data_IF_718781962876
#
_entry.id   IF_718781962876
#
_cell.length_a   1.000
_cell.length_b   1.000
_cell.length_c   1.000
_cell.angle_alpha   90.00
_cell.angle_beta   90.00
_cell.angle_gamma   90.00
#
_symmetry.space_group_name_H-M   'P 1'
#
loop_
_entity.id
_entity.type
_entity.pdbx_description
1 polymer ?
#
# COMPACT_ATOMS: atom_id res chain seq x y z
N UNK A 1 49.54 31.16 -57.45
CA UNK A 1 48.53 32.04 -56.88
C UNK A 1 47.18 31.26 -56.79
N UNK A 2 47.82 30.43 -55.18
CA UNK A 2 46.52 29.80 -54.75
C UNK A 2 45.38 31.13 -53.94
N UNK A 3 44.03 30.99 -54.49
CA UNK A 3 42.71 31.67 -53.94
C UNK A 3 42.27 30.39 -53.14
N UNK A 4 41.69 30.62 -51.78
CA UNK A 4 40.77 29.53 -51.37
C UNK A 4 39.32 29.74 -51.39
N UNK A 5 38.89 28.90 -51.63
CA UNK A 5 37.90 28.70 -51.43
C UNK A 5 37.07 28.95 -50.81
N UNK A 6 35.77 30.01 -50.38
CA UNK A 6 35.27 30.44 -49.51
C UNK A 6 34.17 28.89 -49.11
N UNK A 7 34.20 28.10 -48.04
CA UNK A 7 33.24 26.66 -47.72
C UNK A 7 31.93 27.14 -47.46
N UNK A 8 31.06 26.65 -48.04
CA UNK A 8 30.01 26.14 -48.26
C UNK A 8 28.83 26.78 -47.17
N UNK A 9 29.34 26.81 -45.32
CA UNK A 9 29.06 27.23 -44.69
C UNK A 9 29.08 28.57 -44.42
N UNK A 10 29.39 29.13 -44.94
CA UNK A 10 29.48 30.46 -45.01
C UNK A 10 28.32 31.33 -45.92
N UNK A 11 27.78 30.70 -47.15
CA UNK A 11 26.42 30.66 -47.26
C UNK A 11 25.16 30.16 -47.35
N UNK A 12 25.01 28.81 -46.22
CA UNK A 12 24.58 28.78 -45.20
C UNK A 12 24.37 29.79 -44.05
N UNK A 13 25.48 30.22 -44.04
CA UNK A 13 24.86 31.40 -42.56
C UNK A 13 24.48 32.52 -43.03
N UNK A 14 24.47 32.83 -44.33
CA UNK A 14 24.01 34.47 -44.76
C UNK A 14 22.99 33.92 -45.28
N UNK A 15 22.41 32.79 -45.77
CA UNK A 15 20.56 32.80 -45.95
C UNK A 15 20.47 32.37 -44.64
N UNK A 16 20.64 31.65 -43.78
CA UNK A 16 19.83 31.65 -42.78
C UNK A 16 20.13 32.85 -41.86
N UNK A 17 20.53 34.03 -41.82
CA UNK A 17 20.17 35.34 -41.43
C UNK A 17 19.58 36.37 -42.14
N UNK A 18 19.11 35.81 -43.40
CA UNK A 18 18.52 36.63 -44.34
C UNK A 18 17.05 36.14 -44.26
N UNK A 19 16.86 34.73 -44.07
CA UNK A 19 15.71 33.77 -43.83
C UNK A 19 15.06 34.65 -42.21
N UNK A 20 15.72 34.57 -41.47
CA UNK A 20 15.31 34.99 -39.90
C UNK A 20 15.06 36.67 -40.01
N UNK A 21 15.74 37.56 -40.40
CA UNK A 21 15.33 38.79 -41.06
C UNK A 21 13.91 39.09 -41.30
N UNK A 22 14.41 38.38 -42.34
CA UNK A 22 12.85 38.97 -43.51
C UNK A 22 11.77 37.90 -42.14
N UNK A 23 11.71 36.95 -41.55
CA UNK A 23 10.52 36.64 -40.39
C UNK A 23 10.17 37.38 -39.46
N UNK A 24 11.54 38.29 -38.97
CA UNK A 24 11.68 39.40 -37.61
C UNK A 24 10.70 40.15 -38.27
N UNK A 25 10.62 40.87 -39.39
CA UNK A 25 10.42 42.07 -39.87
C UNK A 25 8.72 41.70 -40.38
N UNK A 26 8.64 40.59 -40.79
CA UNK A 26 6.84 40.24 -40.66
C UNK A 26 6.16 40.08 -40.04
N UNK A 27 6.84 39.87 -38.74
CA UNK A 27 6.42 39.62 -37.36
C UNK A 27 6.73 40.71 -36.68
N UNK A 28 6.60 41.87 -36.97
CA UNK A 28 6.18 43.11 -36.31
C UNK A 28 5.16 44.40 -37.12
N UNK A 29 4.10 43.65 -38.21
CA UNK A 29 3.39 43.87 -38.66
C UNK A 29 1.99 43.68 -37.72
N UNK A 30 1.39 44.81 -37.51
CA UNK A 30 -0.02 45.07 -36.57
C UNK A 30 -1.16 44.80 -37.23
N UNK A 31 -2.05 43.54 -37.37
CA UNK A 31 -3.05 43.65 -38.01
C UNK A 31 -4.16 44.17 -36.72
N UNK A 32 -4.88 45.37 -36.89
CA UNK A 32 -5.75 46.26 -36.23
C UNK A 32 -7.19 45.45 -36.37
N UNK A 33 -7.49 45.02 -35.68
CA UNK A 33 -9.04 44.46 -35.95
C UNK A 33 -10.29 45.38 -35.11
N UNK A 34 -11.11 46.30 -35.76
CA UNK A 34 -12.01 47.17 -34.94
C UNK A 34 -13.33 46.32 -35.28
N UNK A 35 -13.92 45.74 -34.31
CA UNK A 35 -15.10 45.80 -34.48
C UNK A 35 -15.85 46.73 -33.82
N UNK A 36 -17.15 47.08 -34.74
CA UNK A 36 -18.09 48.31 -34.23
C UNK A 36 -19.46 47.85 -34.03
N UNK A 37 -19.62 46.84 -32.33
CA UNK A 37 -21.30 46.90 -32.08
C UNK A 37 -21.88 47.75 -32.12
N UNK A 38 -23.12 47.48 -32.76
CA UNK A 38 -24.32 48.78 -33.34
C UNK A 38 -25.24 48.62 -31.91
N UNK A 39 -24.93 49.61 -31.09
CA UNK A 39 -25.48 49.70 -29.66
C UNK A 39 -25.00 50.07 -28.43
N UNK A 40 -23.31 49.85 -28.54
CA UNK A 40 -22.81 50.30 -27.37
C UNK A 40 -21.35 51.43 -28.03
N UNK A 41 -20.96 52.64 -26.81
CA UNK A 41 -19.94 53.43 -27.60
C UNK A 41 -18.70 53.27 -27.20
N UNK A 42 -18.07 51.65 -26.42
CA UNK A 42 -17.38 50.87 -26.71
C UNK A 42 -16.52 50.76 -27.80
N UNK A 43 -15.71 50.60 -28.31
CA UNK A 43 -15.01 50.38 -29.75
C UNK A 43 -13.88 49.19 -29.28
N UNK A 44 -14.40 48.11 -29.09
CA UNK A 44 -12.64 47.07 -28.88
C UNK A 44 -12.62 46.86 -30.29
N UNK A 45 -10.90 47.38 -30.13
CA UNK A 45 -9.77 46.77 -30.89
C UNK A 45 -8.67 45.98 -30.64
N UNK A 46 -8.82 45.27 -31.34
CA UNK A 46 -7.79 43.91 -30.96
C UNK A 46 -6.77 44.22 -31.88
N UNK A 47 -5.15 43.97 -31.27
CA UNK A 47 -3.82 44.48 -32.29
C UNK A 47 -3.09 43.18 -32.30
N UNK A 48 -3.33 42.02 -33.39
CA UNK A 48 -2.80 40.92 -33.36
C UNK A 48 -1.89 40.89 -34.05
N UNK A 49 -0.55 40.74 -33.24
CA UNK A 49 0.69 40.52 -34.15
C UNK A 49 0.74 39.10 -34.84
N UNK A 50 1.12 38.93 -35.98
CA UNK A 50 1.48 37.09 -36.96
C UNK A 50 1.50 36.08 -36.09
N UNK A 51 2.46 36.89 -35.38
CA UNK A 51 3.38 35.44 -34.25
C UNK A 51 2.01 34.83 -33.35
N UNK A 52 1.06 36.02 -33.02
CA UNK A 52 0.12 35.86 -32.16
C UNK A 52 -0.72 34.73 -33.02
N UNK A 53 -0.89 35.49 -34.07
CA UNK A 53 -2.25 34.60 -34.83
C UNK A 53 -1.55 33.45 -35.10
N UNK A 54 -0.28 32.47 -35.50
CA UNK A 54 0.82 31.59 -35.61
C UNK A 54 0.40 30.86 -34.08
N UNK A 55 1.17 31.63 -32.94
CA UNK A 55 0.57 31.07 -31.85
C UNK A 55 -0.77 30.52 -31.77
N UNK A 56 -1.86 31.33 -31.31
CA UNK A 56 -3.44 31.25 -31.66
C UNK A 56 -3.49 30.06 -32.45
N UNK A 57 -3.76 29.27 -33.88
CA UNK A 57 -3.31 28.31 -34.55
C UNK A 57 -3.00 27.39 -34.14
N UNK A 58 -1.28 27.79 -33.87
CA UNK A 58 -0.81 26.81 -32.79
C UNK A 58 -1.28 25.86 -31.97
N UNK A 59 -1.46 26.34 -30.80
CA UNK A 59 -2.44 26.49 -29.50
C UNK A 59 -3.75 25.79 -29.58
N UNK A 60 -4.59 26.36 -30.90
CA UNK A 60 -5.99 25.45 -31.51
C UNK A 60 -5.30 24.12 -31.74
N UNK A 61 -4.46 23.83 -32.95
CA UNK A 61 -3.57 22.65 -33.71
C UNK A 61 -3.80 21.61 -32.66
N UNK A 62 -2.44 22.54 -31.14
CA UNK A 62 -2.32 21.02 -30.10
C UNK A 62 -3.56 20.85 -29.46
N UNK A 63 -4.28 21.37 -29.37
CA UNK A 63 -5.41 21.12 -28.41
C UNK A 63 -6.33 20.13 -29.25
N UNK A 64 -6.58 20.36 -30.31
CA UNK A 64 -7.29 19.35 -31.32
C UNK A 64 -6.68 17.90 -31.70
N UNK A 65 -5.40 17.98 -31.80
CA UNK A 65 -4.74 16.90 -31.37
C UNK A 65 -4.33 15.90 -30.33
N UNK A 66 -4.25 16.67 -29.15
CA UNK A 66 -4.01 15.87 -27.86
C UNK A 66 -5.62 15.65 -27.76
N UNK A 67 -6.73 16.34 -28.08
CA UNK A 67 -7.90 15.49 -28.15
C UNK A 67 -8.21 14.22 -28.67
N UNK A 68 -7.45 14.57 -30.05
CA UNK A 68 -7.94 12.86 -31.45
C UNK A 68 -6.94 11.89 -30.88
N UNK A 69 -5.65 12.26 -30.09
CA UNK A 69 -4.78 11.29 -29.68
C UNK A 69 -5.41 10.58 -28.53
N UNK A 70 -6.37 11.29 -27.60
CA UNK A 70 -7.08 11.03 -26.20
C UNK A 70 -8.32 10.34 -26.63
N UNK A 71 -8.71 10.38 -27.81
CA UNK A 71 -10.22 10.04 -28.23
C UNK A 71 -9.43 8.84 -28.92
N UNK A 72 -8.62 8.39 -29.44
CA UNK A 72 -8.12 7.24 -30.45
C UNK A 72 -7.44 6.11 -29.06
N UNK A 73 -6.73 7.18 -27.91
CA UNK A 73 -6.22 5.55 -26.88
C UNK A 73 -7.54 5.35 -25.93
N UNK A 74 -8.29 5.83 -25.88
CA UNK A 74 -9.59 5.95 -25.33
C UNK A 74 -10.35 4.80 -25.57
N UNK A 75 -10.61 5.15 -27.69
CA UNK A 75 -11.28 4.21 -28.20
C UNK A 75 -10.45 2.31 -28.19
N UNK A 76 -9.58 2.72 -27.90
CA UNK A 76 -7.99 1.37 -27.81
C UNK A 76 -8.55 0.67 -26.90
N UNK A 77 -8.33 1.90 -25.54
CA UNK A 77 -9.20 0.83 -24.30
C UNK A 77 -10.28 0.17 -24.41
N UNK A 78 -11.11 1.24 -24.72
CA UNK A 78 -12.33 0.37 -25.02
C UNK A 78 -12.64 -0.55 -25.97
N UNK A 79 -11.88 -0.53 -27.19
CA UNK A 79 -12.31 -1.93 -27.29
C UNK A 79 -11.43 -3.53 -26.79
N UNK A 80 -10.82 -2.99 -26.07
CA UNK A 80 -9.93 -4.09 -24.95
C UNK A 80 -10.89 -4.59 -24.48
N UNK A 81 -11.58 -3.98 -23.78
CA UNK A 81 -12.56 -3.78 -22.58
C UNK A 81 -13.68 -4.74 -23.21
N UNK A 82 -14.33 -4.68 -24.75
CA UNK A 82 -15.21 -4.91 -25.44
C UNK A 82 -14.85 -6.14 -25.34
N UNK A 83 -13.65 -6.24 -25.99
CA UNK A 83 -12.81 -7.86 -26.54
C UNK A 83 -13.38 -8.54 -25.48
N UNK A 84 -12.69 -8.27 -24.21
CA UNK A 84 -12.51 -9.04 -22.48
C UNK A 84 -13.48 -9.14 -22.70
N UNK A 85 -14.89 -8.69 -22.51
CA UNK A 85 -16.04 -8.40 -22.32
C UNK A 85 -16.53 -9.83 -22.74
N UNK A 86 -16.35 -9.81 -24.14
CA UNK A 86 -16.67 -10.28 -25.20
C UNK A 86 -16.07 -11.51 -25.31
N UNK A 87 -14.93 -11.83 -24.80
CA UNK A 87 -14.38 -13.07 -24.85
C UNK A 87 -15.20 -13.76 -23.41
N UNK A 88 -15.31 -13.51 -22.45
CA UNK A 88 -15.65 -13.95 -20.84
C UNK A 88 -16.62 -13.42 -20.70
N UNK A 89 -17.84 -13.09 -21.35
CA UNK A 89 -19.61 -12.89 -21.25
C UNK A 89 -20.26 -12.72 -19.80
N UNK A 90 -20.41 -13.31 -19.07
CA UNK A 90 -20.74 -13.24 -17.93
C UNK A 90 -19.48 -13.72 -16.80
N UNK A 91 -18.68 -14.64 -17.12
CA UNK A 91 -17.26 -14.78 -16.37
C UNK A 91 -16.08 -13.11 -16.21
N UNK A 92 -16.46 -12.34 -16.38
CA UNK A 92 -16.26 -11.27 -16.38
C UNK A 92 -16.06 -10.57 -15.19
N UNK A 93 -17.29 -9.90 -15.30
CA UNK A 93 -17.78 -9.42 -13.75
C UNK A 93 -17.17 -10.14 -12.72
N UNK A 94 -17.51 -12.03 -13.03
CA UNK A 94 -16.73 -12.43 -12.10
C UNK A 94 -15.86 -12.21 -11.79
N UNK A 95 -14.95 -12.23 -12.63
CA UNK A 95 -13.55 -12.11 -12.15
C UNK A 95 -13.06 -10.86 -11.93
N UNK A 96 -13.74 -10.12 -11.87
CA UNK A 96 -13.59 -8.35 -11.37
C UNK A 96 -13.99 -8.40 -9.95
N UNK A 97 -15.29 -8.89 -9.57
CA UNK A 97 -15.43 -9.53 -8.04
C UNK A 97 -14.74 -10.05 -7.23
N UNK A 98 -13.74 -11.18 -7.90
CA UNK A 98 -13.41 -11.86 -7.43
C UNK A 98 -11.59 -11.28 -7.17
N UNK A 99 -10.87 -10.75 -8.28
CA UNK A 99 -10.43 -9.62 -7.65
C UNK A 99 -10.13 -9.04 -6.66
N UNK A 100 -11.63 -8.53 -6.53
CA UNK A 100 -11.55 -6.96 -5.57
C UNK A 100 -11.69 -8.07 -4.14
N UNK A 101 -12.58 -9.05 -4.65
CA UNK A 101 -12.24 -10.49 -2.93
C UNK A 101 -10.94 -10.61 -3.01
N UNK A 102 -10.18 -10.76 -3.63
CA UNK A 102 -8.62 -11.38 -3.32
C UNK A 102 -8.09 -10.31 -2.41
N UNK A 103 -8.51 -9.07 -3.44
CA UNK A 103 -7.41 -8.01 -2.57
C UNK A 103 -7.92 -7.65 -1.01
N UNK A 104 -9.24 -7.83 -0.85
CA UNK A 104 -10.07 -7.71 0.19
C UNK A 104 -9.47 -8.75 1.21
N UNK A 105 -9.26 -9.76 0.57
CA UNK A 105 -8.80 -10.92 1.41
C UNK A 105 -7.07 -10.71 1.98
N UNK A 106 -6.73 -10.21 1.08
CA UNK A 106 -4.93 -10.28 1.27
C UNK A 106 -5.23 -8.94 2.33
N UNK A 107 -5.57 -7.90 2.43
CA UNK A 107 -6.03 -6.62 3.31
C UNK A 107 -5.93 -7.25 4.81
N UNK A 108 -7.16 -8.31 4.55
CA UNK A 108 -7.86 -8.72 5.95
C UNK A 108 -6.14 -9.84 6.51
N UNK A 109 -5.86 -10.19 5.80
CA UNK A 109 -4.59 -11.30 6.56
C UNK A 109 -3.82 -10.61 6.90
N UNK A 110 -3.29 -9.23 6.11
CA UNK A 110 -2.05 -8.37 6.75
C UNK A 110 -2.56 -7.67 7.39
N UNK A 111 -3.51 -7.59 8.41
CA UNK A 111 -4.14 -7.03 9.40
C UNK A 111 -4.44 -8.02 10.56
N UNK A 112 -4.59 -9.28 10.19
CA UNK A 112 -4.25 -10.68 10.64
C UNK A 112 -3.34 -11.12 11.40
N UNK A 113 -2.06 -10.84 10.79
CA UNK A 113 -1.03 -11.23 10.69
C UNK A 113 -0.57 -9.78 11.63
N UNK A 114 -0.50 -8.53 11.64
CA UNK A 114 -0.13 -7.19 12.65
C UNK A 114 -0.61 -7.72 13.79
N UNK A 115 -1.75 -7.60 13.88
CA UNK A 115 -2.56 -7.93 15.59
C UNK A 115 -2.05 -9.27 15.65
N UNK A 116 -1.74 -10.41 15.43
CA UNK A 116 -1.04 -11.56 15.68
C UNK A 116 0.63 -11.11 16.37
N UNK A 117 1.33 -10.18 15.95
CA UNK A 117 2.50 -9.69 16.07
C UNK A 117 2.70 -8.69 17.43
N UNK A 118 1.14 -8.18 17.63
CA UNK A 118 0.98 -7.76 18.60
C UNK A 118 0.43 -8.11 20.01
N UNK A 119 -0.32 -9.41 20.03
CA UNK A 119 -0.42 -10.44 20.40
C UNK A 119 0.49 -11.05 21.09
N UNK A 120 1.63 -11.35 20.35
CA UNK A 120 2.56 -12.15 20.82
C UNK A 120 4.11 -11.66 21.22
N UNK A 121 3.77 -9.98 20.95
CA UNK A 121 4.77 -9.14 21.47
C UNK A 121 4.01 -9.04 23.28
N UNK A 122 3.05 -8.49 23.30
CA UNK A 122 2.21 -8.71 24.83
C UNK A 122 2.48 -9.94 25.31
N UNK A 123 2.46 -11.18 24.62
CA UNK A 123 2.86 -12.61 25.28
C UNK A 123 4.52 -12.73 25.40
N UNK A 124 5.15 -12.27 25.33
CA UNK A 124 6.72 -12.00 25.02
C UNK A 124 6.87 -13.52 24.59
N UNK A 125 6.13 -13.85 23.12
CA UNK A 125 6.44 -15.17 22.47
C UNK A 125 7.69 -14.75 21.36
N UNK A 126 8.35 -15.71 21.24
CA UNK A 126 9.79 -14.72 20.08
C UNK A 126 9.31 -15.10 18.36
N UNK A 127 9.90 -14.01 17.92
CA UNK A 127 9.93 -13.81 16.98
C UNK A 127 9.99 -14.79 15.94
N UNK A 128 10.74 -15.44 16.61
CA UNK A 128 10.91 -17.18 14.95
C UNK A 128 10.23 -17.69 15.12
N UNK A 129 9.00 -17.94 16.34
CA UNK A 129 7.69 -18.02 16.01
C UNK A 129 6.87 -18.25 14.98
N UNK A 130 7.00 -16.74 14.64
CA UNK A 130 6.17 -16.01 13.99
C UNK A 130 6.79 -16.50 12.65
N UNK A 131 7.98 -16.21 12.37
CA UNK A 131 8.62 -16.69 10.65
C UNK A 131 7.80 -17.95 10.08
N UNK A 132 8.31 -18.87 11.27
CA UNK A 132 7.63 -20.13 10.25
C UNK A 132 5.88 -20.16 10.25
N UNK A 133 5.50 -19.20 9.83
CA UNK A 133 4.05 -19.01 9.70
C UNK A 133 3.69 -18.81 7.94
N UNK A 134 2.86 -19.37 6.98
CA UNK A 134 2.80 -19.36 5.94
C UNK A 134 2.73 -17.78 5.41
N UNK A 135 3.23 -17.21 4.75
CA UNK A 135 2.86 -15.30 4.11
C UNK A 135 1.84 -15.78 3.11
N UNK A 136 1.31 -14.51 2.75
CA UNK A 136 0.50 -13.95 1.50
C UNK A 136 1.59 -14.16 0.26
N UNK A 137 2.79 -13.83 0.31
CA UNK A 137 3.50 -14.32 -0.88
C UNK A 137 4.12 -15.64 -1.16
N UNK A 138 4.19 -16.51 -0.20
CA UNK A 138 4.26 -17.91 -0.11
C UNK A 138 2.91 -18.65 -0.74
N UNK A 139 1.66 -18.10 -0.64
CA UNK A 139 0.37 -18.33 -0.52
C UNK A 139 0.48 -18.19 -2.65
N UNK A 140 1.35 -17.22 -2.38
CA UNK A 140 1.17 -16.58 -3.85
C UNK A 140 2.44 -17.21 -5.16
N UNK A 141 3.56 -17.74 -4.32
CA UNK A 141 4.54 -18.56 -5.02
C UNK A 141 3.65 -19.80 -5.48
N UNK A 142 3.32 -20.46 -4.17
CA UNK A 142 2.57 -21.56 -4.67
C UNK A 142 1.27 -21.71 -5.64
N UNK A 143 1.10 -20.91 -5.60
CA UNK A 143 -0.81 -20.79 -6.39
C UNK A 143 0.03 -20.31 -7.64
N UNK A 144 1.03 -19.36 -8.51
CA UNK A 144 1.98 -19.10 -9.43
C UNK A 144 2.62 -20.74 -9.43
N UNK A 145 3.36 -21.20 -9.10
CA UNK A 145 3.63 -22.61 -9.43
C UNK A 145 3.24 -23.89 -10.05
N UNK A 146 1.70 -23.93 -8.78
CA UNK A 146 0.66 -24.85 -9.31
C UNK A 146 0.19 -24.05 -10.94
N UNK A 147 -0.02 -22.99 -11.40
CA UNK A 147 -0.48 -22.48 -12.26
C UNK A 147 0.27 -22.75 -13.48
N UNK A 148 1.60 -22.80 -13.53
CA UNK A 148 2.93 -23.34 -14.58
C UNK A 148 2.82 -24.36 -14.79
N UNK A 149 2.83 -25.28 -13.74
CA UNK A 149 2.71 -26.70 -14.48
C UNK A 149 1.22 -27.22 -15.23
N UNK A 150 0.04 -26.18 -14.53
CA UNK A 150 -1.16 -26.80 -15.49
C UNK A 150 -1.12 -26.09 -16.59
N UNK A 151 -0.87 -25.13 -16.84
CA UNK A 151 -0.27 -24.25 -18.47
C UNK A 151 0.42 -25.18 -19.29
N UNK A 152 1.20 -25.39 -18.67
CA UNK A 152 2.17 -26.19 -19.40
C UNK A 152 1.43 -27.93 -19.90
N UNK A 153 0.78 -28.13 -18.99
CA UNK A 153 0.05 -29.78 -19.38
C UNK A 153 -1.24 -29.07 -20.57
N UNK A 154 -1.52 -28.08 -20.27
CA UNK A 154 -2.88 -27.95 -21.42
C UNK A 154 -2.56 -26.84 -22.37
N UNK A 155 -1.32 -26.33 -22.88
CA UNK A 155 -0.28 -26.52 -23.74
C UNK A 155 -0.37 -27.58 -24.93
N UNK A 156 -0.21 -28.39 -24.42
CA UNK A 156 0.18 -30.02 -24.82
C UNK A 156 -0.93 -30.70 -25.27
N UNK A 157 -1.87 -30.29 -24.88
CA UNK A 157 -3.52 -30.58 -25.31
C UNK A 157 -4.39 -30.32 -25.95
N UNK A 158 -3.93 -29.01 -26.45
CA UNK A 158 -4.31 -27.72 -27.80
C UNK A 158 -5.86 -27.53 -26.93
N UNK A 159 -6.07 -27.55 -25.40
CA UNK A 159 -7.29 -27.30 -24.69
C UNK A 159 -7.18 -25.46 -24.97
N UNK A 160 -8.28 -24.60 -25.42
CA UNK A 160 -8.35 -23.20 -25.08
C UNK A 160 -8.02 -22.83 -23.68
N UNK A 161 -6.98 -21.85 -23.84
CA UNK A 161 -6.46 -21.21 -22.60
C UNK A 161 -7.08 -19.90 -22.05
N UNK A 162 -8.35 -19.68 -22.96
CA UNK A 162 -9.25 -18.38 -22.56
C UNK A 162 -9.79 -18.84 -21.04
N UNK A 163 -9.88 -19.70 -20.16
CA UNK A 163 -10.38 -19.73 -18.63
C UNK A 163 -9.39 -19.29 -18.13
N UNK A 164 -8.01 -19.01 -18.07
CA UNK A 164 -7.24 -19.13 -17.33
C UNK A 164 -7.05 -18.02 -16.66
N UNK A 165 -7.42 -16.66 -16.44
CA UNK A 165 -7.25 -15.83 -15.51
C UNK A 165 -8.16 -15.65 -14.21
N UNK A 166 -9.30 -16.11 -14.91
CA UNK A 166 -10.72 -16.28 -13.20
C UNK A 166 -10.04 -17.73 -12.56
N UNK A 167 -9.24 -18.76 -13.07
CA UNK A 167 -8.89 -19.64 -12.27
C UNK A 167 -7.50 -19.34 -11.64
N UNK A 168 -7.22 -18.17 -11.87
CA UNK A 168 -5.58 -18.12 -11.19
C UNK A 168 -6.13 -17.01 -9.85
N UNK A 169 -6.72 -16.31 -10.37
CA UNK A 169 -7.56 -15.51 -8.93
C UNK A 169 -7.95 -16.52 -8.24
N UNK A 170 -8.79 -17.16 -8.73
CA UNK A 170 -9.56 -18.49 -7.56
C UNK A 170 -8.56 -18.87 -7.01
N UNK A 171 -7.45 -19.74 -7.85
CA UNK A 171 -6.27 -20.87 -6.71
C UNK A 171 -5.55 -19.34 -5.64
N UNK A 172 -5.29 -18.44 -6.09
CA UNK A 172 -4.94 -17.67 -4.99
C UNK A 172 -5.21 -17.43 -4.10
N UNK A 173 -7.04 -17.29 -4.26
CA UNK A 173 -7.65 -17.09 -2.94
C UNK A 173 -8.03 -18.54 -2.21
N UNK A 174 -7.72 -19.36 -2.82
CA UNK A 174 -7.84 -20.98 -2.34
C UNK A 174 -6.36 -21.11 -1.58
N UNK A 175 -5.25 -20.55 -1.96
CA UNK A 175 -4.41 -20.81 -1.14
C UNK A 175 -3.95 -19.84 0.23
N UNK A 176 -4.30 -18.36 -0.20
CA UNK A 176 -4.13 -17.57 0.85
C UNK A 176 -5.49 -18.13 1.91
N UNK A 177 -6.33 -18.60 1.61
CA UNK A 177 -7.47 -19.13 2.56
C UNK A 177 -6.89 -20.45 3.28
N UNK A 178 -5.87 -21.81 2.35
CA UNK A 178 -5.61 -22.38 3.47
C UNK A 178 -4.69 -22.27 4.46
N UNK A 179 -4.06 -21.63 4.00
CA UNK A 179 -2.37 -20.68 4.43
C UNK A 179 -3.33 -20.12 5.88
N UNK A 180 -4.41 -19.63 6.52
CA UNK A 180 -4.81 -19.26 7.72
C UNK A 180 -4.90 -20.44 8.32
N UNK A 181 -5.11 -21.44 8.30
CA UNK A 181 -5.46 -22.33 9.05
C UNK A 181 -4.19 -22.85 10.15
N UNK A 182 -2.69 -22.45 9.79
CA UNK A 182 -1.96 -22.39 10.57
C UNK A 182 -1.69 -21.23 11.66
N UNK A 183 -2.14 -20.13 10.36
CA UNK A 183 -1.71 -18.82 11.53
C UNK A 183 -3.19 -18.90 12.92
N UNK A 184 -4.44 -19.41 12.44
CA UNK A 184 -5.12 -19.43 12.97
C UNK A 184 -4.99 -20.65 14.41
N UNK A 185 -4.47 -21.35 14.15
CA UNK A 185 -4.33 -22.56 14.91
C UNK A 185 -2.90 -22.23 16.00
N UNK A 186 -1.57 -21.15 15.69
CA UNK A 186 -0.84 -20.73 16.25
C UNK A 186 -1.31 -19.72 17.14
N UNK A 187 -2.47 -18.61 16.60
CA UNK A 187 -2.88 -17.97 17.60
C UNK A 187 -3.38 -18.45 18.74
N UNK A 188 -4.60 -19.10 18.72
CA UNK A 188 -5.18 -20.66 19.94
C UNK A 188 -3.89 -20.50 20.81
N UNK A 189 -3.17 -21.50 19.87
CA UNK A 189 -2.14 -21.97 20.98
C UNK A 189 -1.44 -20.89 21.73
N UNK A 190 -0.75 -20.13 20.95
CA UNK A 190 -0.38 -18.80 21.98
C UNK A 190 -1.11 -18.09 22.87
N UNK A 191 -2.14 -17.66 22.35
CA UNK A 191 -3.35 -17.83 23.77
C UNK A 191 -3.33 -18.73 25.02
N UNK A 192 -3.64 -19.44 24.33
CA UNK A 192 -3.61 -20.94 25.07
C UNK A 192 -2.76 -20.96 26.49
N UNK A 193 -1.26 -20.97 25.94
CA UNK A 193 -0.15 -20.79 26.83
C UNK A 193 0.05 -19.65 27.63
N UNK A 194 -0.92 -18.39 26.91
CA UNK A 194 -0.13 -17.16 28.07
C UNK A 194 -1.44 -16.72 28.93
N UNK A 195 -2.65 -17.64 28.35
CA UNK A 195 -3.85 -17.24 29.37
C UNK A 195 -3.25 -18.72 30.58
N UNK A 196 -2.62 -19.87 30.30
CA UNK A 196 -1.71 -20.74 31.49
C UNK A 196 -0.67 -19.95 32.23
N UNK A 197 -0.06 -19.52 31.94
CA UNK A 197 0.51 -18.39 32.50
C UNK A 197 0.17 -17.42 33.29
N UNK A 198 -1.05 -17.01 33.07
CA UNK A 198 -1.75 -16.04 33.69
C UNK A 198 -2.48 -16.36 34.89
N UNK A 199 -3.08 -17.57 34.46
CA UNK A 199 -3.92 -18.79 35.47
C UNK A 199 -3.06 -18.55 36.37
N UNK A 200 -1.64 -18.94 36.47
CA UNK A 200 -0.97 -19.46 37.47
C UNK A 200 0.18 -18.21 37.93
N UNK A 201 -0.26 -17.33 37.84
CA UNK A 201 1.13 -16.36 38.79
C UNK A 201 0.06 -15.85 39.34
N UNK A 202 0.89 -15.34 41.17
CA UNK A 202 0.73 -15.07 42.11
C UNK A 202 0.08 -13.81 41.45
N UNK A 203 -1.59 -13.43 41.98
CA UNK A 203 -2.27 -12.45 42.07
C UNK A 203 -2.39 -11.49 43.04
N UNK A 204 -2.45 -10.22 43.29
CA UNK A 204 -3.05 -10.02 45.07
C UNK A 204 -2.24 -10.40 45.74
N UNK A 205 -3.06 -9.96 47.64
CA UNK A 205 -2.86 -10.77 48.86
C UNK A 205 -3.48 -11.79 48.77
N UNK A 206 -2.74 -12.86 49.65
CA UNK A 206 -3.24 -13.73 49.84
C UNK A 206 -4.70 -14.10 51.20
N UNK A 207 -5.12 -12.98 50.90
CA UNK A 207 -6.11 -12.77 52.61
C UNK A 207 -7.34 -12.15 51.45
N UNK A 208 -8.78 -12.67 52.10
CA UNK A 208 -9.82 -12.40 51.45
C UNK A 208 -10.88 -10.94 52.47
N UNK A 209 -10.50 -11.40 53.50
CA UNK A 209 -10.65 -10.28 54.74
C UNK A 209 -9.58 -9.40 54.86
N UNK A 210 -9.37 -7.71 54.71
CA UNK A 210 -8.58 -7.04 55.21
C UNK A 210 -8.50 -6.30 56.73
N UNK A 211 -9.56 -6.59 57.42
CA UNK A 211 -10.43 -6.27 58.60
C UNK A 211 -9.13 -6.71 59.90
N UNK A 212 -8.37 -5.55 60.38
CA UNK A 212 -7.10 -6.54 61.34
C UNK A 212 -5.92 -6.54 60.93
N UNK A 213 -5.48 -6.43 59.30
CA UNK A 213 -4.68 -6.92 58.92
C UNK A 213 -4.01 -5.51 58.54
N UNK A 214 -2.63 -5.57 59.00
CA UNK A 214 -1.55 -3.88 58.96
C UNK A 214 -0.34 -4.65 58.25
N UNK A 215 0.33 -3.83 57.28
CA UNK A 215 1.72 -4.07 56.73
C UNK A 215 2.80 -3.62 57.79
N UNK A 216 3.20 -4.78 57.93
CA UNK A 216 4.74 -4.79 59.41
C UNK A 216 5.83 -4.36 58.73
N UNK A 217 5.99 -4.42 57.45
CA UNK A 217 7.61 -4.79 56.99
C UNK A 217 7.40 -4.79 55.14
N UNK A 218 8.03 -4.00 54.52
CA UNK A 218 7.74 -4.04 53.35
C UNK A 218 9.23 -4.70 52.68
N UNK A 219 9.46 -4.70 51.51
CA UNK A 219 10.41 -5.44 51.03
C UNK A 219 11.96 -4.09 50.62
N UNK A 220 12.75 -4.62 51.11
CA UNK A 220 13.72 -3.85 51.51
C UNK A 220 14.64 -3.84 52.41
N UNK A 221 15.52 -2.85 52.94
CA UNK A 221 16.07 -3.04 53.85
C UNK A 221 15.23 -2.67 55.36
N UNK A 222 15.46 -3.66 56.56
CA UNK A 222 14.99 -3.71 58.01
C UNK A 222 15.86 -3.49 58.82
N UNK A 223 15.39 -2.78 60.11
CA UNK A 223 16.44 -3.71 60.96
C UNK A 223 16.04 -5.32 61.29
N UNK A 224 16.89 -5.85 61.82
CA UNK A 224 17.09 -7.45 61.94
C UNK A 224 15.95 -7.57 63.31
N UNK A 225 15.10 -8.45 63.15
CA UNK A 225 14.12 -8.93 63.36
C UNK A 225 14.60 -9.38 65.11
N UNK A 226 15.61 -10.56 65.56
CA UNK A 226 16.41 -10.61 66.28
C UNK A 226 17.52 -10.16 66.77
N UNK A 227 18.09 -8.69 66.19
CA UNK A 227 19.18 -8.17 66.32
C UNK A 227 18.69 -6.57 65.90
N UNK A 228 18.25 -5.51 66.27
CA UNK A 228 17.71 -4.91 66.35
C UNK A 228 18.99 -3.59 66.05
N UNK A 229 20.21 -3.90 65.78
CA UNK A 229 21.48 -3.08 65.77
C UNK A 229 22.01 -3.22 64.55
N UNK A 230 21.20 -4.31 63.71
CA UNK A 230 21.80 -5.06 62.15
C UNK A 230 20.93 -4.31 61.32
N UNK A 231 20.89 -3.80 60.31
CA UNK A 231 20.21 -3.97 59.25
C UNK A 231 20.41 -5.34 58.40
N UNK A 232 19.44 -5.92 57.74
CA UNK A 232 19.71 -6.89 57.00
C UNK A 232 18.06 -6.79 55.83
N UNK A 233 18.20 -7.13 54.70
CA UNK A 233 17.36 -7.30 53.57
C UNK A 233 16.54 -8.28 53.24
N UNK A 234 15.65 -7.71 53.73
CA UNK A 234 13.91 -8.14 53.50
C UNK A 234 13.41 -8.63 51.91
N UNK A 235 13.18 -9.43 51.72
CA UNK A 235 12.82 -10.45 50.22
C UNK A 235 11.75 -10.29 50.73
N UNK A 236 10.97 -9.90 51.31
CA UNK A 236 9.23 -10.06 51.25
C UNK A 236 8.80 -9.41 51.49
N UNK A 237 7.06 -9.39 52.28
CA UNK A 237 6.21 -8.43 52.56
C UNK A 237 6.10 -9.22 53.76
N UNK A 238 5.54 -8.59 54.51
CA UNK A 238 5.06 -9.36 56.17
C UNK A 238 3.89 -8.50 56.52
N UNK A 239 2.55 -9.07 56.78
CA UNK A 239 1.58 -8.50 57.08
C UNK A 239 1.06 -9.12 58.62
N UNK A 240 1.44 -8.10 59.53
CA UNK A 240 0.69 -8.78 60.67
C UNK A 240 -0.85 -8.48 60.85
N UNK A 241 -1.58 -9.18 61.63
CA UNK A 241 -3.28 -9.93 61.55
C UNK A 241 -3.15 -10.80 62.79
N UNK A 242 -4.66 -10.78 63.28
CA UNK A 242 -4.88 -11.41 64.28
C UNK A 242 -4.27 -13.31 64.26
N UNK A 243 -4.51 -14.03 65.51
CA UNK A 243 -3.68 -15.53 64.97
C UNK A 243 -5.13 -16.16 64.50
N UNK A 244 -4.77 -17.03 63.65
CA UNK A 244 -5.40 -17.81 62.56
C UNK A 244 -6.56 -17.37 61.78
N UNK A 245 -5.78 -15.73 61.57
CA UNK A 245 -6.41 -15.34 59.74
C UNK A 245 -6.29 -16.03 58.79
N UNK A 246 -7.10 -16.97 57.72
CA UNK A 246 -6.51 -17.94 56.81
C UNK A 246 -5.90 -17.70 55.75
N UNK A 247 -4.56 -17.95 55.11
CA UNK A 247 -4.08 -17.60 54.22
C UNK A 247 -4.37 -18.47 53.20
N UNK A 248 -4.64 -17.49 51.85
CA UNK A 248 -5.09 -17.89 50.50
C UNK A 248 -3.77 -18.23 49.52
N UNK A 249 -3.89 -19.06 48.55
CA UNK A 249 -2.71 -18.83 47.27
C UNK A 249 -3.62 -17.87 46.70
N UNK A 250 -2.31 -17.00 46.29
CA UNK A 250 -2.95 -16.42 45.30
C UNK A 250 -2.58 -16.08 43.47
N UNK A 251 -2.26 -17.48 43.31
CA UNK A 251 -2.09 -18.14 41.96
C UNK A 251 -2.04 -19.83 42.04
#
# INVERSE_FOLDING_TARGET
MNRPLPMVRDRIKEMSQTAVSRFQRKGQERLTIMIIPHGQDKIFSLQLNWFMILFLVGTLGLAVFLSAYGIYENHQKQKELQRLQALYGSNFNYALELEESTVALLNTNQELRQRMRSISEVMGLSADEIATIPTADHAFENAESELGTELQRKRQTNVSLSYLPPVYELNKARHLITDQNPVLAFMRESIEEGLSIYQRMPVGRPFVNFTGLRDSSTFGERPDPFNRARREFHSGFDTSGPTGTPVYATG
#
